data_IF_165614264980
#
_entry.id   IF_165614264980
#
_cell.length_a   1.000
_cell.length_b   1.000
_cell.length_c   1.000
_cell.angle_alpha   90.00
_cell.angle_beta   90.00
_cell.angle_gamma   90.00
#
_symmetry.space_group_name_H-M   'P 1'
#
loop_
_entity.id
_entity.type
_entity.pdbx_description
1 polymer ?
#
# COMPACT_ATOMS: atom_id res chain seq x y z
N UNK A 1 52.94 0.73 -7.28
CA UNK A 1 52.24 -0.28 -6.24
C UNK A 1 51.96 1.37 -6.02
N UNK A 2 50.44 1.93 -6.66
CA UNK A 2 50.28 2.63 -6.21
C UNK A 2 48.63 2.61 -4.72
N UNK A 3 48.85 3.48 -3.88
CA UNK A 3 48.25 2.65 -2.54
C UNK A 3 47.23 3.77 -2.92
N UNK A 4 45.55 2.90 -2.63
CA UNK A 4 44.39 3.37 -3.21
C UNK A 4 43.85 4.31 -1.58
N UNK A 5 43.76 5.83 -1.65
CA UNK A 5 43.29 6.29 -0.53
C UNK A 5 42.12 5.70 -0.03
N UNK A 6 41.65 5.54 1.36
CA UNK A 6 40.37 5.37 1.35
C UNK A 6 39.69 6.68 1.46
N UNK A 7 38.20 6.20 0.43
CA UNK A 7 37.63 7.36 0.79
C UNK A 7 36.92 7.94 1.82
N UNK A 8 36.99 9.07 1.90
CA UNK A 8 36.58 9.54 3.35
C UNK A 8 35.26 9.03 3.68
N UNK A 9 34.61 9.44 5.14
CA UNK A 9 33.63 9.07 5.55
C UNK A 9 32.13 10.16 4.83
N UNK A 10 32.77 11.17 4.52
CA UNK A 10 31.99 12.36 3.87
C UNK A 10 31.71 11.90 2.39
N UNK A 11 32.37 11.55 1.46
CA UNK A 11 32.10 10.87 0.15
C UNK A 11 30.71 9.42 0.23
N UNK A 12 31.14 8.66 1.06
CA UNK A 12 29.87 7.98 0.96
C UNK A 12 28.71 8.32 1.84
N UNK A 13 28.33 9.39 3.15
CA UNK A 13 27.20 9.97 3.34
C UNK A 13 26.93 10.75 2.08
N UNK A 14 27.36 11.27 1.08
CA UNK A 14 27.24 12.22 -0.09
C UNK A 14 26.94 11.28 -0.77
N UNK A 15 26.83 10.04 -1.41
CA UNK A 15 26.51 8.98 -2.34
C UNK A 15 25.09 8.43 -1.91
N UNK A 16 24.96 8.20 -0.84
CA UNK A 16 23.40 7.74 0.09
C UNK A 16 22.41 8.78 -0.18
N UNK A 17 22.82 9.80 0.28
CA UNK A 17 21.62 11.34 -0.12
C UNK A 17 21.10 10.83 -1.08
N UNK A 18 21.97 11.13 -2.11
CA UNK A 18 22.15 11.29 -3.95
C UNK A 18 20.99 9.91 -4.08
N UNK A 19 21.47 8.85 -4.09
CA UNK A 19 20.89 7.79 -4.20
C UNK A 19 19.52 7.46 -3.56
N UNK A 20 19.32 8.37 -2.40
CA UNK A 20 18.06 8.39 -1.33
C UNK A 20 16.87 9.23 -2.08
N UNK A 21 17.75 10.56 -2.57
CA UNK A 21 16.96 11.56 -3.57
C UNK A 21 15.99 11.11 -4.69
N UNK A 22 17.08 10.05 -5.55
CA UNK A 22 17.03 9.39 -6.69
C UNK A 22 15.85 8.21 -6.51
N UNK A 23 15.32 7.97 -5.61
CA UNK A 23 14.07 6.85 -4.91
C UNK A 23 13.44 7.33 -4.61
N UNK A 24 13.27 8.48 -3.84
CA UNK A 24 12.31 9.33 -3.77
C UNK A 24 11.05 10.20 -4.88
N UNK A 25 12.25 10.16 -5.49
CA UNK A 25 11.65 11.20 -6.93
C UNK A 25 11.01 9.72 -8.06
N UNK A 26 11.65 8.68 -8.36
CA UNK A 26 10.87 7.18 -8.70
C UNK A 26 10.13 7.20 -8.07
N UNK A 27 9.86 7.26 -6.38
CA UNK A 27 8.75 7.11 -5.68
C UNK A 27 7.23 8.03 -6.17
N UNK A 28 8.08 9.05 -6.63
CA UNK A 28 6.55 10.29 -6.51
C UNK A 28 6.53 10.01 -8.09
N UNK A 29 7.44 9.60 -8.85
CA UNK A 29 6.77 9.80 -10.31
C UNK A 29 5.35 8.48 -10.60
N UNK A 30 5.81 7.09 -9.92
CA UNK A 30 5.20 5.80 -9.92
C UNK A 30 3.88 6.52 -9.49
N UNK A 31 4.00 6.96 -7.98
CA UNK A 31 2.23 7.38 -7.18
C UNK A 31 1.44 8.69 -8.46
N UNK A 32 2.34 9.70 -9.23
CA UNK A 32 1.59 10.26 -9.61
C UNK A 32 0.98 9.58 -11.07
N UNK A 33 1.69 8.05 -11.55
CA UNK A 33 1.31 7.28 -12.41
C UNK A 33 -0.31 6.65 -12.20
N UNK A 34 -0.10 5.98 -10.53
CA UNK A 34 -0.91 5.18 -10.09
C UNK A 34 -2.28 6.31 -9.96
N UNK A 35 -2.08 7.45 -9.64
CA UNK A 35 -3.35 8.61 -9.12
C UNK A 35 -3.99 8.95 -10.42
N UNK A 36 -3.02 8.64 -11.75
CA UNK A 36 -3.45 9.24 -12.86
C UNK A 36 -4.38 8.04 -13.26
N UNK A 37 -4.05 6.99 -13.38
CA UNK A 37 -5.14 5.65 -13.28
C UNK A 37 -6.47 5.66 -12.52
N UNK A 38 -6.00 5.64 -11.58
CA UNK A 38 -6.70 5.90 -10.77
C UNK A 38 -8.55 7.50 -11.35
N UNK A 39 -7.87 8.62 -11.18
CA UNK A 39 -8.40 9.00 -12.24
C UNK A 39 -9.39 9.28 -13.49
N UNK A 40 -8.37 8.16 -14.35
CA UNK A 40 -8.72 8.25 -15.70
C UNK A 40 -10.40 7.08 -15.58
N UNK A 41 -10.89 6.78 -14.40
CA UNK A 41 -12.46 6.41 -14.34
C UNK A 41 -12.15 4.78 -14.17
N UNK A 42 -12.23 4.54 -13.04
CA UNK A 42 -12.59 2.49 -12.87
C UNK A 42 -13.84 2.73 -12.87
N UNK A 43 -14.19 1.56 -13.51
CA UNK A 43 -15.91 0.94 -13.59
C UNK A 43 -16.13 0.98 -12.22
N UNK A 44 -17.17 1.78 -11.21
CA UNK A 44 -17.65 1.62 -10.09
C UNK A 44 -18.81 0.97 -9.51
N UNK A 45 -19.39 0.70 -11.32
CA UNK A 45 -20.34 -0.10 -11.17
C UNK A 45 -20.85 -1.55 -9.88
N UNK A 46 -20.06 -1.67 -9.05
CA UNK A 46 -20.24 -3.07 -8.81
C UNK A 46 -19.51 -2.36 -6.99
N UNK A 47 -20.64 -2.58 -5.85
CA UNK A 47 -20.49 -2.44 -4.56
C UNK A 47 -18.40 -2.96 -4.62
N UNK A 48 -17.92 -4.55 -5.02
CA UNK A 48 -16.56 -4.51 -5.23
C UNK A 48 -15.85 -3.55 -5.27
N UNK A 49 -16.09 -3.18 -6.60
CA UNK A 49 -14.97 -2.27 -6.87
C UNK A 49 -14.66 -0.98 -6.28
N UNK A 50 -15.84 -0.43 -5.56
CA UNK A 50 -15.52 0.50 -4.88
C UNK A 50 -14.95 0.22 -3.75
N UNK A 51 -15.26 -0.68 -3.19
CA UNK A 51 -14.26 -1.09 -1.41
C UNK A 51 -13.19 -1.53 -2.10
N UNK A 52 -13.09 -1.68 -2.82
CA UNK A 52 -11.07 -2.29 -3.91
C UNK A 52 -10.66 -1.02 -3.79
N UNK A 53 -11.08 -0.30 -4.41
CA UNK A 53 -10.82 1.43 -4.93
C UNK A 53 -10.54 2.05 -3.38
N UNK A 54 -11.30 1.60 -2.78
CA UNK A 54 -11.21 2.77 -1.17
C UNK A 54 -9.91 2.14 -0.37
N UNK A 55 -9.49 1.10 -0.33
CA UNK A 55 -8.66 0.43 -0.22
C UNK A 55 -7.26 1.03 -1.01
N UNK A 56 -6.88 0.64 -2.15
CA UNK A 56 -5.92 1.13 -3.22
C UNK A 56 -5.61 2.74 -2.82
N UNK A 57 -6.78 3.29 -2.71
CA UNK A 57 -6.53 4.83 -2.63
C UNK A 57 -5.98 5.30 -0.91
N UNK A 58 -6.16 4.52 -0.02
CA UNK A 58 -5.33 4.65 1.37
C UNK A 58 -3.79 4.20 1.30
N UNK A 59 -3.94 2.94 0.43
CA UNK A 59 -2.16 2.19 -0.18
C UNK A 59 -1.18 3.86 -0.45
N UNK A 60 -2.07 4.25 -1.35
CA UNK A 60 -0.99 5.49 -2.02
C UNK A 60 -1.48 6.90 -1.15
N UNK A 61 -2.08 6.68 -0.43
CA UNK A 61 -2.22 7.76 0.70
C UNK A 61 -0.98 7.31 1.53
N UNK A 62 -0.54 6.28 2.34
CA UNK A 62 -0.13 5.87 3.38
C UNK A 62 1.60 5.91 2.21
N UNK A 63 1.73 5.59 0.98
CA UNK A 63 3.12 5.76 0.25
C UNK A 63 3.35 6.98 0.61
N UNK A 64 2.66 7.94 0.04
CA UNK A 64 2.64 9.71 -0.55
C UNK A 64 3.26 10.41 0.88
N UNK A 65 2.32 9.59 2.03
CA UNK A 65 3.23 10.16 3.26
C UNK A 65 4.34 10.02 3.75
N UNK A 66 4.73 8.26 3.80
CA UNK A 66 5.99 7.63 4.17
C UNK A 66 7.33 8.46 3.13
N UNK A 67 6.99 9.16 1.90
CA UNK A 67 7.94 9.68 1.18
C UNK A 67 7.95 11.10 1.94
N UNK A 68 7.02 11.73 2.32
CA UNK A 68 6.78 13.33 2.72
C UNK A 68 7.44 13.28 4.00
N UNK A 69 7.32 12.02 5.02
CA UNK A 69 7.96 11.81 6.29
C UNK A 69 9.62 11.70 6.05
N UNK A 70 9.94 10.87 4.98
CA UNK A 70 11.16 10.53 5.19
C UNK A 70 11.94 11.96 4.76
N UNK A 71 11.34 12.46 4.00
CA UNK A 71 12.11 14.17 3.45
C UNK A 71 11.83 15.51 4.64
N UNK A 72 10.97 14.64 5.30
CA UNK A 72 11.56 15.67 6.71
C UNK A 72 12.25 15.22 7.59
N UNK A 73 12.63 14.14 7.32
CA UNK A 73 14.01 13.19 8.64
C UNK A 73 12.64 12.81 9.68
N UNK A 74 11.65 12.34 9.53
CA UNK A 74 10.32 11.34 10.46
C UNK A 74 10.95 10.43 9.90
N UNK A 75 11.86 9.41 9.45
CA UNK A 75 12.14 8.32 9.23
C UNK A 75 11.44 6.79 9.87
N UNK A 76 11.62 7.30 11.77
CA UNK A 76 10.87 6.44 12.14
C UNK A 76 9.51 6.33 12.07
N UNK A 77 8.85 7.45 11.79
CA UNK A 77 7.47 7.59 11.76
C UNK A 77 6.86 6.82 10.18
N UNK A 78 7.65 7.49 9.21
CA UNK A 78 7.45 6.67 7.53
C UNK A 78 7.40 5.54 8.08
N UNK A 79 8.46 4.73 8.62
CA UNK A 79 8.82 3.21 8.53
C UNK A 79 7.40 2.56 9.32
N UNK A 80 6.14 3.09 9.72
CA UNK A 80 5.33 2.32 10.95
C UNK A 80 4.30 2.83 10.16
N UNK A 81 4.28 3.25 9.30
CA UNK A 81 3.17 3.34 8.19
C UNK A 81 3.14 2.54 7.08
N UNK A 82 4.43 1.55 6.70
CA UNK A 82 4.62 0.23 6.25
C UNK A 82 3.43 -0.74 6.19
N UNK A 83 3.34 -0.69 7.33
CA UNK A 83 2.73 -2.29 7.73
C UNK A 83 0.80 -1.66 7.16
N UNK A 84 0.81 -0.69 7.61
CA UNK A 84 -0.89 0.21 6.96
C UNK A 84 -1.18 -0.15 5.62
N UNK A 85 0.28 0.69 4.81
CA UNK A 85 -0.16 0.51 3.47
C UNK A 85 -0.13 -0.96 3.02
N UNK A 86 0.91 -2.37 3.51
CA UNK A 86 0.66 -3.40 3.04
C UNK A 86 -0.36 -3.82 3.47
N UNK A 87 -1.31 -4.19 4.35
CA UNK A 87 -2.30 -4.01 4.82
C UNK A 87 -3.31 -3.74 3.88
N UNK A 88 -3.41 -2.25 3.49
CA UNK A 88 -4.60 -1.54 2.87
C UNK A 88 -3.98 -2.64 1.11
N UNK A 89 -2.84 -2.46 0.64
CA UNK A 89 -2.39 -3.28 -0.46
C UNK A 89 -3.13 -4.83 -0.50
N UNK A 90 -3.04 -5.63 0.31
CA UNK A 90 -3.72 -6.88 0.51
C UNK A 90 -5.11 -6.88 1.16
N UNK A 91 -5.81 -6.17 1.89
CA UNK A 91 -7.20 -5.86 1.63
C UNK A 91 -7.93 -5.37 0.62
N UNK A 92 -6.79 -4.63 -0.19
CA UNK A 92 -7.75 -4.41 -1.81
C UNK A 92 -7.28 -5.29 -3.00
N UNK A 93 -6.46 -6.19 -2.81
CA UNK A 93 -6.38 -7.57 -3.52
C UNK A 93 -7.66 -8.84 -3.25
N UNK A 94 -7.23 -8.95 -1.86
CA UNK A 94 -8.49 -9.88 -0.99
C UNK A 94 -10.10 -9.64 -1.50
N UNK A 95 -10.07 -8.34 -1.42
CA UNK A 95 -11.37 -7.64 -1.96
C UNK A 95 -12.17 -7.65 -3.00
N UNK A 96 -10.97 -8.04 -3.84
CA UNK A 96 -11.16 -7.94 -5.79
C UNK A 96 -11.02 -8.87 -5.72
N UNK A 97 -10.56 -10.22 -5.55
CA UNK A 97 -10.45 -11.52 -6.06
C UNK A 97 -11.22 -12.42 -4.78
N UNK A 98 -11.45 -12.48 -3.63
CA UNK A 98 -11.32 -13.74 -3.07
C UNK A 98 -12.44 -13.39 -1.89
N UNK A 99 -13.00 -11.90 -1.61
CA UNK A 99 -14.33 -11.75 -0.43
C UNK A 99 -15.29 -12.50 -0.82
N UNK A 100 -16.14 -12.55 0.10
CA UNK A 100 -17.51 -13.49 -0.24
C UNK A 100 -18.86 -12.14 -0.25
N UNK A 101 -19.72 -12.16 -0.84
CA UNK A 101 -20.83 -11.17 -0.75
C UNK A 101 -20.77 -11.00 0.59
N UNK A 102 -21.18 -11.48 1.24
CA UNK A 102 -21.74 -11.30 2.32
C UNK A 102 -21.03 -10.91 3.60
N UNK A 103 -19.78 -11.09 3.07
CA UNK A 103 -18.78 -9.68 3.81
C UNK A 103 -18.53 -8.92 3.13
N UNK A 104 -19.09 -8.38 1.75
CA UNK A 104 -19.14 -7.18 1.01
C UNK A 104 -20.11 -6.96 1.71
N UNK A 105 -21.72 -7.42 2.41
CA UNK A 105 -22.81 -6.92 2.74
C UNK A 105 -22.30 -5.99 3.90
N UNK A 106 -21.97 -7.09 4.43
CA UNK A 106 -21.71 -6.64 6.18
C UNK A 106 -21.35 -5.37 6.72
N UNK A 107 -20.08 -4.98 5.46
CA UNK A 107 -18.69 -4.15 5.60
C UNK A 107 -19.75 -3.10 4.83
N UNK A 108 -20.48 -2.88 3.94
CA UNK A 108 -21.15 -1.95 3.82
C UNK A 108 -22.47 -1.72 4.15
N UNK A 109 -23.03 -2.31 5.09
CA UNK A 109 -23.91 -2.15 6.09
C UNK A 109 -23.64 -0.23 6.94
N UNK A 110 -24.85 0.29 7.67
CA UNK A 110 -24.57 1.18 8.17
C UNK A 110 -24.16 0.72 9.56
N UNK A 111 -23.05 1.32 9.66
CA UNK A 111 -22.78 0.99 11.33
C UNK A 111 -23.74 1.76 12.47
N UNK A 112 -24.59 1.12 13.23
CA UNK A 112 -25.25 1.23 13.98
C UNK A 112 -24.83 2.40 15.63
N UNK A 113 -25.23 3.29 15.53
CA UNK A 113 -24.66 4.97 16.49
C UNK A 113 -24.34 3.90 17.52
N UNK A 114 -22.75 4.02 18.00
CA UNK A 114 -22.05 3.40 19.21
C UNK A 114 -21.32 2.06 18.91
N UNK A 115 -21.32 1.21 18.12
CA UNK A 115 -20.62 -0.03 17.56
C UNK A 115 -19.95 0.02 16.68
N UNK A 116 -18.97 0.30 16.46
CA UNK A 116 -17.82 -0.63 15.59
C UNK A 116 -17.64 -2.14 15.81
N UNK A 117 -18.44 -2.84 15.30
CA UNK A 117 -18.05 -4.36 15.55
C UNK A 117 -17.09 -4.77 14.62
N UNK A 118 -16.43 -5.33 15.23
CA UNK A 118 -14.90 -6.62 14.88
C UNK A 118 -15.60 -7.52 13.73
N UNK A 119 -17.02 -7.52 13.16
CA UNK A 119 -16.87 -8.10 11.83
C UNK A 119 -16.72 -7.49 10.69
N UNK A 120 -16.55 -6.20 11.08
CA UNK A 120 -16.52 -5.81 9.36
C UNK A 120 -14.83 -5.43 9.55
N UNK A 121 -13.81 -5.72 9.89
CA UNK A 121 -12.66 -5.83 9.40
C UNK A 121 -11.84 -6.67 8.99
N UNK A 122 -13.03 -7.78 8.58
CA UNK A 122 -12.84 -9.03 7.76
C UNK A 122 -11.44 -9.63 8.09
N UNK A 123 -11.02 -11.17 7.36
CA UNK A 123 -10.08 -12.50 8.43
C UNK A 123 -8.73 -11.39 8.23
N UNK A 124 -7.99 -12.17 9.22
CA UNK A 124 -6.50 -11.58 9.77
C UNK A 124 -5.67 -11.63 8.32
N UNK A 125 -4.97 -10.58 8.14
CA UNK A 125 -3.92 -10.78 6.72
C UNK A 125 -3.25 -11.89 6.59
N UNK A 126 -2.73 -12.85 6.92
CA UNK A 126 -2.78 -14.01 6.89
C UNK A 126 -3.26 -14.79 5.74
N UNK A 127 -4.73 -15.13 6.46
CA UNK A 127 -6.03 -15.43 5.94
C UNK A 127 -6.14 -15.43 4.29
N UNK A 128 -6.16 -13.55 4.49
CA UNK A 128 -6.41 -12.97 3.29
C UNK A 128 -4.74 -13.27 2.31
N UNK A 129 -4.15 -13.61 2.50
CA UNK A 129 -2.99 -14.09 1.70
C UNK A 129 -3.00 -15.26 1.21
N UNK A 130 -3.78 -16.40 2.04
CA UNK A 130 -3.89 -17.49 1.31
C UNK A 130 -4.62 -18.10 1.20
N UNK A 131 -6.01 -17.11 1.16
CA UNK A 131 -7.14 -17.10 0.50
C UNK A 131 -7.11 -16.59 -1.53
N UNK A 132 -5.95 -15.39 -1.64
CA UNK A 132 -5.66 -14.81 -2.71
C UNK A 132 -4.82 -15.78 -3.36
N UNK A 133 -4.13 -16.74 -3.07
CA UNK A 133 -3.19 -17.32 -3.27
C UNK A 133 -3.82 -18.84 -3.74
N UNK A 134 -4.97 -18.80 -3.37
CA UNK A 134 -5.69 -20.13 -3.40
C UNK A 134 -6.67 -19.56 -4.70
N UNK A 135 -7.15 -18.59 -5.04
CA UNK A 135 -7.77 -18.41 -6.52
C UNK A 135 -6.50 -17.70 -7.56
N UNK A 136 -5.73 -17.43 -7.08
CA UNK A 136 -4.01 -17.39 -7.85
C UNK A 136 -3.72 -19.17 -8.78
N UNK A 137 -4.11 -20.02 -7.70
CA UNK A 137 -3.16 -21.42 -7.97
C UNK A 137 -4.54 -21.90 -8.97
N UNK A 138 -5.88 -21.90 -8.47
CA UNK A 138 -6.68 -22.32 -9.50
C UNK A 138 -6.64 -21.60 -11.17
N UNK A 139 -6.50 -20.66 -10.93
CA UNK A 139 -5.90 -20.13 -12.23
C UNK A 139 -4.89 -20.28 -13.60
N UNK A 140 -4.11 -21.19 -12.88
CA UNK A 140 -2.64 -21.24 -13.62
C UNK A 140 -2.92 -23.16 -13.80
N UNK A 141 -3.68 -23.59 -13.44
CA UNK A 141 -4.08 -25.38 -13.58
C UNK A 141 -5.11 -25.40 -14.19
#
# INVERSE_FOLDING_TARGET
MQAESPSSPQDSADIDDEELRRVLAASEAFDDDLLALLRAGWNTSSRRSTICLAFCRSAIEHAIAQRVLIEAGLTGTALSLIRLQFEAVVRAAWVLHAAKEDWLDKFSAPVPDGELSEPQMGPPIPAMIDAIGAVAGGLLG
#
